data_IF_419697286838
#
_entry.id   IF_419697286838
#
_cell.length_a   1.000
_cell.length_b   1.000
_cell.length_c   1.000
_cell.angle_alpha   90.00
_cell.angle_beta   90.00
_cell.angle_gamma   90.00
#
_symmetry.space_group_name_H-M   'P 1'
#
loop_
_entity.id
_entity.type
_entity.pdbx_description
1 polymer ?
#
# COMPACT_ATOMS: atom_id res chain seq x y z
N UNK A 1 28.76 2.00 4.87
CA UNK A 1 27.30 1.45 5.62
C UNK A 1 27.44 0.12 5.59
N UNK A 2 27.63 -0.66 6.45
CA UNK A 2 27.16 -2.04 6.48
C UNK A 2 25.63 -2.77 5.97
N UNK A 3 25.01 -3.46 5.05
CA UNK A 3 24.14 -4.05 4.55
C UNK A 3 23.68 -4.17 5.89
N UNK A 4 22.95 -3.92 6.57
CA UNK A 4 22.44 -4.77 7.59
C UNK A 4 21.29 -5.48 7.18
N UNK A 5 21.38 -6.86 7.51
CA UNK A 5 20.19 -7.77 6.91
C UNK A 5 19.13 -7.41 7.77
N UNK A 6 17.63 -8.36 6.98
CA UNK A 6 17.09 -7.78 7.42
C UNK A 6 16.49 -7.68 8.77
N UNK A 7 17.17 -8.59 10.17
CA UNK A 7 16.61 -7.95 11.27
C UNK A 7 17.07 -6.40 11.62
N UNK A 8 18.08 -5.92 11.33
CA UNK A 8 18.84 -4.98 11.60
C UNK A 8 18.01 -4.03 11.09
N UNK A 9 16.98 -3.85 9.80
CA UNK A 9 15.92 -3.03 9.11
C UNK A 9 14.79 -3.10 10.11
N UNK A 10 14.60 -4.09 10.18
CA UNK A 10 13.17 -4.84 11.32
C UNK A 10 13.22 -3.98 12.85
N UNK A 11 15.10 -3.78 13.27
CA UNK A 11 15.36 -3.44 14.75
C UNK A 11 15.53 -2.03 14.29
N UNK A 12 15.89 -1.07 13.21
CA UNK A 12 16.16 0.39 12.84
C UNK A 12 14.88 0.70 12.46
N UNK A 13 13.77 0.45 12.53
CA UNK A 13 11.87 0.72 11.87
C UNK A 13 11.63 0.70 13.80
N UNK A 14 11.94 -0.35 14.54
CA UNK A 14 11.61 0.12 15.69
C UNK A 14 12.64 1.25 16.83
N UNK A 15 13.71 1.32 16.29
CA UNK A 15 14.20 2.19 17.22
C UNK A 15 14.10 3.76 16.88
N UNK A 16 13.80 3.58 15.24
CA UNK A 16 13.16 5.02 15.27
C UNK A 16 11.60 5.31 15.20
N UNK A 17 10.71 4.39 15.35
CA UNK A 17 9.22 4.96 15.85
C UNK A 17 9.45 4.88 17.42
N UNK A 18 10.01 4.22 18.12
CA UNK A 18 11.08 4.66 20.05
C UNK A 18 11.01 6.07 19.77
N UNK A 19 11.99 6.23 19.32
CA UNK A 19 12.77 7.50 19.47
C UNK A 19 11.80 8.52 18.88
N UNK A 20 10.92 7.98 17.97
CA UNK A 20 9.78 9.20 17.76
C UNK A 20 8.95 9.49 19.05
N UNK A 21 8.31 8.69 19.85
CA UNK A 21 7.68 8.72 21.02
C UNK A 21 8.40 9.41 21.49
N UNK A 22 9.20 8.75 22.38
CA UNK A 22 10.65 9.66 23.08
C UNK A 22 10.58 11.34 22.66
N UNK A 23 10.52 11.66 21.18
CA UNK A 23 10.95 12.65 21.38
C UNK A 23 9.32 13.58 21.80
N UNK A 24 8.34 13.20 20.89
CA UNK A 24 6.87 13.92 21.41
C UNK A 24 7.02 13.80 22.79
N UNK A 25 7.64 13.46 23.69
CA UNK A 25 7.12 13.59 24.91
C UNK A 25 8.36 14.54 25.51
N UNK A 26 10.03 14.42 24.87
CA UNK A 26 10.57 15.48 25.18
C UNK A 26 11.17 16.28 24.92
N UNK A 27 10.80 16.62 23.91
CA UNK A 27 10.52 17.94 22.68
C UNK A 27 11.86 18.94 23.29
N UNK A 28 11.08 19.63 24.36
CA UNK A 28 11.96 20.53 24.79
C UNK A 28 13.45 20.36 25.05
N UNK A 29 13.83 19.25 26.09
CA UNK A 29 14.77 18.08 26.60
C UNK A 29 15.34 18.40 25.23
N UNK A 30 15.11 18.01 24.26
CA UNK A 30 15.79 17.29 22.84
C UNK A 30 16.29 18.40 22.43
N UNK A 31 15.57 19.57 22.17
CA UNK A 31 15.90 20.98 21.71
C UNK A 31 17.45 21.36 22.66
N UNK A 32 17.21 21.45 23.36
CA UNK A 32 18.39 21.92 24.64
C UNK A 32 19.35 21.02 25.04
N UNK A 33 19.58 19.93 23.84
CA UNK A 33 20.36 18.84 24.51
C UNK A 33 20.44 18.39 25.65
N UNK A 34 19.53 18.40 26.57
CA UNK A 34 19.05 17.81 27.07
C UNK A 34 18.92 16.41 27.53
N UNK A 35 19.26 15.63 26.62
CA UNK A 35 19.02 14.23 26.03
C UNK A 35 19.68 13.59 25.15
N UNK A 36 19.84 12.27 25.42
CA UNK A 36 20.99 11.35 23.99
C UNK A 36 20.85 11.62 22.71
N UNK A 37 21.31 11.61 21.96
CA UNK A 37 20.75 12.27 19.98
C UNK A 37 20.28 10.84 19.44
N UNK A 38 18.89 11.02 19.35
CA UNK A 38 18.08 10.13 18.93
C UNK A 38 18.59 9.55 17.39
N UNK A 39 17.82 8.54 17.09
CA UNK A 39 18.37 7.93 15.58
C UNK A 39 18.11 8.76 14.39
N UNK A 40 17.33 9.44 14.12
CA UNK A 40 17.02 10.15 13.24
C UNK A 40 16.79 11.87 13.69
N UNK A 41 16.45 12.29 12.98
CA UNK A 41 16.49 13.91 13.17
C UNK A 41 15.34 14.59 13.11
N UNK A 42 15.29 15.75 14.06
CA UNK A 42 14.01 16.24 15.10
C UNK A 42 12.64 16.52 13.68
N UNK A 43 12.90 16.68 12.29
CA UNK A 43 12.05 16.53 11.06
C UNK A 43 11.49 15.63 11.25
N UNK A 44 12.33 14.05 10.87
CA UNK A 44 11.74 12.90 10.40
C UNK A 44 11.08 12.44 11.44
N UNK A 45 11.17 12.62 12.99
CA UNK A 45 10.76 12.73 14.45
C UNK A 45 9.60 12.96 14.34
N UNK A 46 9.41 14.47 14.03
CA UNK A 46 8.26 15.07 13.70
C UNK A 46 7.22 14.29 12.62
N UNK A 47 7.90 13.86 11.30
CA UNK A 47 6.90 13.42 10.70
C UNK A 47 6.24 12.17 10.88
N UNK A 48 6.87 11.40 11.49
CA UNK A 48 6.36 10.39 12.05
C UNK A 48 5.12 10.67 13.10
N UNK A 49 4.97 11.65 13.75
CA UNK A 49 4.33 11.75 14.65
C UNK A 49 2.24 11.54 14.48
N UNK A 50 1.97 11.68 13.04
CA UNK A 50 0.89 11.58 12.46
C UNK A 50 0.32 10.14 12.00
N UNK A 51 2.00 9.41 11.68
CA UNK A 51 1.65 7.88 12.19
C UNK A 51 1.72 7.35 13.00
N UNK A 52 2.28 8.19 13.94
CA UNK A 52 2.20 6.99 15.86
C UNK A 52 0.61 7.34 16.28
N UNK A 53 0.19 8.08 15.04
CA UNK A 53 -1.48 9.04 15.98
C UNK A 53 -2.48 7.97 15.42
N UNK A 54 -2.02 7.29 14.42
CA UNK A 54 -2.90 6.58 12.86
C UNK A 54 -4.13 7.91 12.03
N UNK A 55 -3.60 8.74 11.73
CA UNK A 55 -3.71 10.06 11.60
C UNK A 55 -3.53 9.32 10.10
N UNK A 56 -2.09 9.40 9.53
CA UNK A 56 -1.55 8.81 8.43
C UNK A 56 -1.39 7.35 8.21
N UNK A 57 -1.35 6.89 7.12
CA UNK A 57 -0.94 5.22 7.19
C UNK A 57 0.57 5.37 6.91
N UNK A 58 0.75 4.11 7.36
CA UNK A 58 2.70 3.72 6.92
C UNK A 58 2.71 2.84 5.95
N UNK A 59 2.84 3.22 4.25
CA UNK A 59 3.52 2.50 3.62
C UNK A 59 4.94 1.57 3.64
N UNK A 60 4.57 0.33 4.21
CA UNK A 60 5.35 -0.32 3.87
C UNK A 60 6.39 -1.73 2.74
N UNK A 61 7.15 -1.31 1.81
CA UNK A 61 7.22 -2.49 0.85
C UNK A 61 8.08 -3.50 1.39
N UNK A 62 7.09 -5.03 1.17
CA UNK A 62 7.68 -6.18 1.92
C UNK A 62 7.35 -7.06 0.82
N UNK A 63 7.84 -8.14 0.28
CA UNK A 63 8.12 -8.72 -0.60
C UNK A 63 8.18 -10.19 -0.07
N UNK A 64 8.54 -10.92 0.73
CA UNK A 64 8.83 -12.03 0.95
C UNK A 64 7.74 -12.38 2.37
N UNK A 65 7.06 -13.62 2.59
CA UNK A 65 6.80 -13.68 3.67
C UNK A 65 6.95 -13.40 4.65
N UNK A 66 8.29 -13.86 5.32
CA UNK A 66 8.79 -13.14 6.54
C UNK A 66 9.35 -11.69 7.00
N UNK A 67 9.24 -11.00 5.72
CA UNK A 67 8.89 -9.31 6.10
C UNK A 67 7.90 -8.78 5.97
N UNK A 68 6.72 -9.32 5.45
CA UNK A 68 4.91 -9.02 5.97
C UNK A 68 5.13 -9.37 7.02
N UNK A 69 5.09 -10.77 7.13
CA UNK A 69 4.82 -11.07 8.99
C UNK A 69 5.67 -10.03 10.20
N UNK A 70 6.66 -9.61 9.40
CA UNK A 70 7.84 -8.64 10.41
C UNK A 70 7.11 -7.24 10.42
N UNK A 71 6.16 -6.78 9.12
CA UNK A 71 5.53 -5.83 9.03
C UNK A 71 4.20 -6.07 9.52
N UNK A 72 3.34 -7.06 9.94
CA UNK A 72 2.30 -7.31 10.67
C UNK A 72 2.77 -7.26 12.12
N UNK A 73 3.24 -7.68 12.87
CA UNK A 73 4.19 -7.35 13.48
C UNK A 73 4.07 -6.09 14.62
N UNK A 74 4.82 -5.80 13.23
CA UNK A 74 5.68 -3.98 13.86
C UNK A 74 4.50 -3.39 14.09
N UNK A 75 3.07 -3.53 12.69
CA UNK A 75 2.05 -2.59 13.13
C UNK A 75 1.17 -2.82 14.21
N UNK A 76 0.91 -4.17 14.77
CA UNK A 76 0.53 -3.99 15.63
C UNK A 76 1.32 -4.17 17.10
N UNK A 77 2.48 -3.89 17.17
CA UNK A 77 3.24 -3.53 18.32
C UNK A 77 3.30 -1.84 18.58
N UNK A 78 3.27 -1.08 17.70
CA UNK A 78 2.81 0.01 17.51
C UNK A 78 1.85 0.72 17.02
N UNK A 79 0.18 0.26 17.27
CA UNK A 79 -0.91 0.11 16.64
C UNK A 79 -0.68 0.96 15.42
N UNK A 80 -0.20 0.63 14.29
CA UNK A 80 -0.17 1.61 13.10
C UNK A 80 -1.06 1.12 12.11
N UNK A 81 -2.14 2.03 11.40
CA UNK A 81 -2.26 1.81 10.23
C UNK A 81 -1.29 1.35 9.35
N UNK A 82 -1.22 -0.03 9.07
CA UNK A 82 -0.33 -0.33 7.95
C UNK A 82 -0.66 -0.34 6.53
N UNK A 83 -0.22 -0.26 5.49
CA UNK A 83 -0.47 -0.84 4.00
C UNK A 83 0.64 -1.43 3.77
N UNK A 84 0.49 -2.70 2.61
CA UNK A 84 1.89 -3.43 2.62
C UNK A 84 1.85 -3.10 1.02
N UNK A 85 2.84 -3.10 0.49
CA UNK A 85 3.00 -2.06 -1.03
C UNK A 85 3.83 -3.59 -1.70
N UNK A 86 3.27 -3.86 -2.76
CA UNK A 86 3.96 -5.42 -3.49
C UNK A 86 3.53 -6.70 -2.94
N UNK A 87 3.94 -7.21 -1.63
CA UNK A 87 3.95 -8.52 -1.36
C UNK A 87 3.77 -9.60 -2.10
N UNK A 88 5.06 -10.05 -2.97
CA UNK A 88 5.00 -10.78 -4.02
C UNK A 88 4.87 -12.55 -3.30
N UNK A 89 5.24 -12.54 -1.81
CA UNK A 89 4.30 -13.64 -1.46
C UNK A 89 3.36 -13.68 -0.45
N UNK A 90 2.44 -12.16 -0.52
CA UNK A 90 1.17 -12.21 0.19
C UNK A 90 0.39 -13.37 -0.01
N UNK A 91 0.23 -14.07 -1.54
CA UNK A 91 -0.91 -14.85 -1.67
C UNK A 91 -0.26 -16.25 -0.74
N UNK A 92 0.34 -16.31 0.18
CA UNK A 92 0.99 -17.54 0.67
C UNK A 92 0.66 -17.50 2.38
N UNK A 93 0.19 -16.19 2.74
CA UNK A 93 -0.42 -15.79 3.81
C UNK A 93 -1.77 -14.74 4.16
N UNK A 94 -2.54 -14.78 3.01
CA UNK A 94 -3.76 -14.13 2.45
C UNK A 94 -4.55 -14.13 4.17
N UNK A 95 -5.00 -14.97 4.36
CA UNK A 95 -5.93 -15.24 5.89
C UNK A 95 -5.03 -13.97 6.96
N UNK A 96 -3.77 -14.43 7.20
CA UNK A 96 -3.09 -13.62 8.15
C UNK A 96 -3.04 -12.06 7.69
N UNK A 97 -2.99 -11.71 6.57
CA UNK A 97 -2.98 -10.15 5.92
C UNK A 97 -4.36 -9.87 6.59
N UNK A 98 -5.22 -10.22 5.70
CA UNK A 98 -6.70 -10.29 5.95
C UNK A 98 -7.46 -10.24 7.64
N UNK A 99 -6.83 -10.71 8.17
CA UNK A 99 -7.30 -10.98 9.95
C UNK A 99 -6.91 -10.04 10.38
N UNK A 100 -5.62 -8.96 10.19
CA UNK A 100 -4.71 -7.91 10.60
C UNK A 100 -5.22 -6.42 9.82
N UNK A 101 -6.65 -6.71 9.04
CA UNK A 101 -7.20 -5.42 8.16
C UNK A 101 -6.43 -4.75 7.73
N UNK A 102 -5.03 -5.48 6.82
CA UNK A 102 -4.20 -4.87 6.45
C UNK A 102 -4.31 -4.57 5.01
N UNK A 103 -4.03 -3.60 4.23
CA UNK A 103 -4.93 -3.54 2.61
C UNK A 103 -3.44 -3.65 2.21
N UNK A 104 -3.85 -4.30 0.46
CA UNK A 104 -2.13 -4.40 -0.28
C UNK A 104 -2.16 -3.90 -1.25
N UNK A 105 -1.31 -3.43 -1.93
CA UNK A 105 -1.08 -2.72 -3.35
C UNK A 105 -0.15 -3.20 -3.77
N UNK A 106 -0.63 -3.84 -5.17
CA UNK A 106 -0.20 -4.91 -6.13
C UNK A 106 0.15 -4.41 -7.31
N UNK A 107 1.17 -4.62 -7.75
CA UNK A 107 1.20 -4.23 -9.40
C UNK A 107 0.92 -5.95 -10.15
N UNK A 108 0.38 -6.20 -11.19
CA UNK A 108 -0.20 -7.94 -11.26
C UNK A 108 1.14 -8.29 -12.33
N UNK A 109 1.39 -7.13 -12.86
CA UNK A 109 3.14 -7.36 -14.02
C UNK A 109 4.35 -7.75 -13.23
N UNK A 110 4.50 -7.11 -12.26
CA UNK A 110 5.61 -6.92 -11.48
C UNK A 110 5.78 -8.70 -11.36
N UNK A 111 6.85 -9.40 -12.12
CA UNK A 111 6.78 -10.70 -12.51
C UNK A 111 8.21 -11.04 -12.57
N UNK A 112 9.22 -10.34 -12.29
CA UNK A 112 11.10 -10.07 -12.42
C UNK A 112 11.51 -10.77 -11.13
N UNK A 113 11.55 -12.16 -11.28
CA UNK A 113 12.35 -13.06 -9.30
C UNK A 113 13.43 -12.06 -9.12
N UNK A 114 13.23 -11.69 -7.99
CA UNK A 114 14.95 -10.99 -7.36
C UNK A 114 14.98 -12.09 -6.21
N UNK A 115 16.23 -11.54 -5.58
CA UNK A 115 16.24 -12.42 -4.25
C UNK A 115 15.28 -11.70 -3.12
N UNK A 116 14.49 -11.25 -2.82
CA UNK A 116 13.38 -10.45 -1.87
C UNK A 116 12.16 -10.92 -2.73
N UNK A 117 11.81 -11.49 -4.14
CA UNK A 117 10.40 -11.41 -4.56
C UNK A 117 10.41 -13.02 -5.39
N UNK A 118 11.12 -14.55 -4.75
CA UNK A 118 11.51 -15.38 -5.72
C UNK A 118 9.73 -16.35 -6.23
N UNK A 119 9.04 -16.24 -4.98
CA UNK A 119 7.28 -16.68 -4.79
C UNK A 119 6.38 -15.81 -5.51
N UNK A 120 7.04 -14.81 -6.74
CA UNK A 120 6.28 -13.61 -7.52
C UNK A 120 5.43 -14.77 -8.10
N UNK A 121 4.08 -14.23 -8.42
CA UNK A 121 3.48 -14.89 -9.00
C UNK A 121 1.57 -14.19 -9.66
N UNK A 122 1.29 -13.89 -11.14
CA UNK A 122 0.53 -13.56 -11.43
C UNK A 122 -0.72 -13.22 -11.01
N UNK A 123 -1.05 -14.15 -10.17
CA UNK A 123 -2.42 -14.90 -9.99
C UNK A 123 -2.18 -14.08 -8.23
N UNK A 124 -0.74 -13.29 -7.56
CA UNK A 124 -1.42 -12.40 -6.34
C UNK A 124 -1.78 -11.48 -6.02
N UNK A 125 -2.95 -11.14 -6.51
CA UNK A 125 -3.77 -10.10 -6.78
C UNK A 125 -4.98 -11.26 -6.43
N UNK A 126 -5.47 -12.06 -7.28
CA UNK A 126 -6.81 -12.79 -7.09
C UNK A 126 -6.52 -13.88 -6.00
N UNK A 127 -5.48 -13.86 -5.06
CA UNK A 127 -5.07 -15.13 -4.20
C UNK A 127 -5.35 -14.33 -2.94
N UNK A 128 -4.79 -12.96 -2.93
CA UNK A 128 -5.31 -12.00 -1.83
C UNK A 128 -6.28 -11.93 -1.64
N UNK A 129 -7.41 -11.43 -2.94
CA UNK A 129 -8.64 -11.18 -2.74
C UNK A 129 -9.54 -11.94 -2.99
N UNK A 130 -9.52 -13.57 -2.95
CA UNK A 130 -9.84 -14.60 -2.29
C UNK A 130 -9.61 -15.37 -0.91
N UNK A 131 -8.72 -14.36 -0.82
CA UNK A 131 -8.22 -14.36 1.60
C UNK A 131 -8.78 -13.32 2.21
N UNK A 132 -9.72 -12.38 1.26
CA UNK A 132 -10.82 -11.39 1.80
C UNK A 132 -9.42 -10.11 1.90
N UNK A 133 -8.46 -9.84 1.56
CA UNK A 133 -7.66 -8.57 1.78
C UNK A 133 -7.70 -7.68 0.80
N UNK A 134 -8.15 -6.41 1.20
CA UNK A 134 -8.48 -5.32 0.27
C UNK A 134 -6.99 -5.23 -0.62
N UNK A 135 -7.16 -5.75 -1.87
CA UNK A 135 -6.87 -5.21 -2.97
C UNK A 135 -6.92 -4.00 -3.79
N UNK A 136 -5.65 -3.42 -3.61
CA UNK A 136 -5.64 -1.86 -4.90
C UNK A 136 -4.66 -2.30 -6.11
N UNK A 137 -5.11 -2.15 -6.95
CA UNK A 137 -3.84 -2.39 -8.03
C UNK A 137 -2.60 -0.77 -8.42
N UNK A 138 -1.67 -1.15 -8.60
CA UNK A 138 -0.50 -0.02 -8.55
C UNK A 138 0.39 -0.20 -9.94
N UNK A 139 0.43 1.17 -10.70
CA UNK A 139 1.84 0.83 -11.03
C UNK A 139 2.76 1.68 -10.66
N UNK A 140 4.07 1.39 -10.77
CA UNK A 140 5.75 1.92 -10.17
C UNK A 140 5.96 2.66 -11.16
N UNK A 141 5.94 1.82 -12.42
CA UNK A 141 6.97 2.56 -13.59
C UNK A 141 6.23 4.27 -13.55
N UNK A 142 7.02 4.58 -13.30
CA UNK A 142 6.70 6.43 -13.83
C UNK A 142 6.49 7.10 -15.18
N UNK A 143 6.96 5.89 -16.30
CA UNK A 143 6.88 6.34 -17.64
C UNK A 143 5.87 5.63 -18.41
N UNK A 144 5.02 5.03 -18.02
CA UNK A 144 4.15 3.70 -17.97
C UNK A 144 2.05 4.07 -17.05
N UNK A 145 2.07 4.98 -16.15
CA UNK A 145 0.96 5.72 -15.89
C UNK A 145 -0.30 5.51 -16.58
N UNK A 146 -0.19 4.89 -17.86
CA UNK A 146 -1.14 4.90 -18.82
C UNK A 146 -1.83 2.99 -18.97
N UNK A 147 -0.84 2.67 -17.59
CA UNK A 147 -0.78 0.81 -17.98
C UNK A 147 -2.20 0.42 -16.73
N UNK A 148 -2.30 1.02 -15.68
CA UNK A 148 -3.33 0.96 -14.63
C UNK A 148 -4.44 -0.03 -15.05
N UNK A 149 -5.44 0.78 -16.49
CA UNK A 149 -5.77 -0.30 -17.31
C UNK A 149 -5.76 -1.72 -17.64
N UNK A 150 -4.45 -1.64 -18.42
CA UNK A 150 -4.38 -2.96 -18.45
C UNK A 150 -3.30 -4.02 -17.77
N UNK A 151 -3.15 -3.52 -16.62
CA UNK A 151 -2.71 -4.02 -15.45
C UNK A 151 -4.23 -4.92 -14.39
N UNK A 152 -5.46 -3.99 -14.54
CA UNK A 152 -6.33 -4.50 -14.11
C UNK A 152 -6.85 -5.69 -15.33
N UNK A 153 -6.56 -5.87 -16.03
CA UNK A 153 -6.91 -6.40 -17.63
C UNK A 153 -6.27 -7.71 -17.34
N UNK A 154 -5.21 -7.72 -16.61
CA UNK A 154 -4.18 -8.76 -16.35
C UNK A 154 -4.46 -9.34 -15.43
N UNK A 155 -5.24 -8.42 -14.41
CA UNK A 155 -5.26 -9.17 -12.83
C UNK A 155 -6.40 -10.16 -12.94
N UNK A 156 -7.88 -9.70 -13.78
CA UNK A 156 -9.16 -10.53 -14.41
C UNK A 156 -8.24 -11.91 -15.12
N UNK A 157 -7.06 -11.50 -16.07
CA UNK A 157 -7.25 -12.92 -16.34
C UNK A 157 -6.04 -13.78 -15.63
N UNK A 158 -5.61 -13.32 -14.47
CA UNK A 158 -4.90 -14.14 -13.07
C UNK A 158 -6.09 -14.18 -12.77
N UNK A 159 -7.39 -14.28 -12.78
CA UNK A 159 -8.40 -14.80 -11.35
C UNK A 159 -9.13 -14.03 -10.54
N UNK A 160 -9.02 -12.49 -10.98
CA UNK A 160 -9.84 -11.62 -10.34
C UNK A 160 -11.10 -11.72 -11.44
N UNK A 161 -12.21 -11.29 -10.32
CA UNK A 161 -13.54 -11.37 -11.63
C UNK A 161 -13.20 -9.54 -12.13
N UNK A 162 -13.56 -9.53 -13.13
CA UNK A 162 -14.08 -7.99 -13.42
C UNK A 162 -14.11 -7.02 -12.62
N UNK A 163 -15.48 -7.01 -11.62
CA UNK A 163 -15.84 -6.03 -10.56
C UNK A 163 -14.50 -6.03 -9.19
N UNK A 164 -14.17 -6.87 -9.08
CA UNK A 164 -12.80 -7.47 -7.99
C UNK A 164 -11.81 -5.81 -8.67
N UNK A 165 -11.59 -6.40 -9.79
CA UNK A 165 -10.20 -5.87 -10.91
C UNK A 165 -10.76 -3.85 -10.55
N UNK A 166 -11.96 -3.88 -11.21
CA UNK A 166 -12.80 -2.36 -11.44
C UNK A 166 -12.38 -1.51 -10.00
N UNK A 167 -13.05 -2.66 -8.75
CA UNK A 167 -12.98 -1.99 -7.55
C UNK A 167 -11.49 -1.74 -7.18
N UNK A 168 -10.50 -2.74 -7.60
CA UNK A 168 -9.11 -2.07 -7.43
C UNK A 168 -8.43 -1.14 -8.06
N UNK A 169 -8.88 -0.96 -8.90
CA UNK A 169 -8.40 0.51 -9.82
C UNK A 169 -9.35 1.92 -9.31
N UNK A 170 -10.12 1.69 -8.19
CA UNK A 170 -11.18 2.68 -8.03
C UNK A 170 -11.80 2.95 -6.74
N UNK A 171 -13.09 1.89 -6.38
CA UNK A 171 -13.36 2.18 -5.21
C UNK A 171 -12.17 1.84 -3.56
N UNK A 172 -11.85 0.77 -4.15
CA UNK A 172 -10.62 0.21 -3.40
C UNK A 172 -9.58 1.01 -2.82
N UNK A 173 -8.84 2.26 -3.66
CA UNK A 173 -8.11 2.82 -3.34
C UNK A 173 -8.44 3.72 -2.11
N UNK A 174 -9.79 4.29 -2.88
CA UNK A 174 -10.55 5.54 -2.01
C UNK A 174 -10.81 4.75 -1.01
N UNK A 175 -11.02 3.88 -0.39
CA UNK A 175 -11.24 3.14 0.78
C UNK A 175 -9.75 3.49 1.90
N UNK A 176 -8.49 2.56 0.96
CA UNK A 176 -7.23 2.58 1.49
C UNK A 176 -6.87 3.44 2.14
N UNK A 177 -7.37 4.83 1.51
CA UNK A 177 -6.47 6.12 1.33
C UNK A 177 -7.55 7.16 2.53
N UNK A 178 -8.67 7.06 2.39
CA UNK A 178 -9.92 7.56 3.41
C UNK A 178 -10.69 8.66 2.66
N UNK A 179 -10.27 8.51 1.61
CA UNK A 179 -11.32 9.61 0.82
C UNK A 179 -12.40 8.56 -0.11
N UNK A 180 -13.19 7.79 0.37
CA UNK A 180 -14.08 7.21 -0.65
C UNK A 180 -15.69 7.63 -0.57
N UNK A 181 -15.44 8.86 0.53
CA UNK A 181 -16.64 9.50 0.75
C UNK A 181 -16.73 10.48 -0.51
N UNK A 182 -15.50 11.26 -0.93
CA UNK A 182 -16.03 11.94 -2.30
C UNK A 182 -15.20 11.20 -3.89
N UNK A 183 -14.85 9.80 -3.84
CA UNK A 183 -14.58 9.14 -4.54
C UNK A 183 -14.35 7.83 -5.12
N UNK A 184 -14.05 7.33 -6.39
CA UNK A 184 -14.02 5.95 -6.32
C UNK A 184 -15.12 5.03 -6.44
N UNK A 185 -16.58 5.84 -6.58
CA UNK A 185 -17.67 5.40 -7.35
C UNK A 185 -18.58 6.36 -7.40
N UNK A 186 -19.94 6.15 -8.57
CA UNK A 186 -20.57 6.16 -9.15
C UNK A 186 -21.86 6.63 -7.93
N UNK A 187 -22.14 7.14 -7.21
CA UNK A 187 -23.28 7.88 -5.90
C UNK A 187 -23.41 9.13 -5.66
N UNK A 188 -24.32 9.45 -5.39
CA UNK A 188 -24.99 10.64 -5.02
C UNK A 188 -24.56 11.26 -3.87
N UNK A 189 -23.77 12.54 -4.51
CA UNK A 189 -23.05 13.51 -3.13
C UNK A 189 -21.43 13.07 -3.24
N UNK A 190 -20.86 12.29 -4.26
CA UNK A 190 -19.53 12.15 -4.85
C UNK A 190 -19.51 12.70 -5.92
N UNK A 191 -17.86 13.21 -5.83
CA UNK A 191 -17.46 14.15 -7.38
C UNK A 191 -17.40 12.95 -8.46
N UNK A 192 -18.10 13.92 -9.58
CA UNK A 192 -18.63 13.21 -10.68
C UNK A 192 -17.39 13.06 -11.60
N UNK A 193 -16.44 12.45 -10.95
CA UNK A 193 -15.36 12.23 -12.43
C UNK A 193 -15.40 10.26 -12.92
N UNK A 194 -16.06 10.80 -14.33
CA UNK A 194 -16.57 9.82 -15.06
C UNK A 194 -15.67 9.54 -15.83
N UNK A 195 -15.52 8.55 -16.78
CA UNK A 195 -14.68 7.97 -18.03
C UNK A 195 -15.91 7.08 -18.51
N UNK A 196 -16.42 8.07 -19.47
CA UNK A 196 -17.41 6.83 -20.71
C UNK A 196 -16.80 6.05 -21.53
N UNK A 197 -16.23 4.64 -21.86
CA UNK A 197 -15.75 3.66 -23.06
C UNK A 197 -16.56 3.31 -24.14
N UNK A 198 -16.06 3.03 -25.00
CA UNK A 198 -16.06 2.52 -26.19
C UNK A 198 -16.87 1.20 -26.02
N UNK A 199 -16.50 0.44 -25.07
CA UNK A 199 -16.48 -1.27 -24.70
C UNK A 199 -15.75 -1.34 -23.32
N UNK A 200 -15.93 -2.47 -22.87
CA UNK A 200 -15.63 -2.59 -21.96
C UNK A 200 -13.73 -2.46 -21.56
N UNK A 201 -14.09 -1.73 -20.72
CA UNK A 201 -12.37 -0.28 -20.51
C UNK A 201 -11.51 -1.41 -20.26
N UNK A 202 -11.43 -2.73 -19.86
CA UNK A 202 -10.59 -3.87 -20.00
C UNK A 202 -10.01 -4.26 -21.23
N UNK A 203 -10.82 -4.29 -21.88
CA UNK A 203 -10.42 -4.72 -23.54
C UNK A 203 -9.12 -4.12 -24.27
N UNK A 204 -8.45 -4.42 -24.86
CA UNK A 204 -7.12 -3.55 -25.76
C UNK A 204 -8.25 -2.67 -26.85
N UNK A 205 -9.01 -3.33 -27.04
CA UNK A 205 -9.76 -2.39 -28.04
C UNK A 205 -10.66 -1.09 -27.73
N UNK A 206 -11.07 -0.53 -26.55
CA UNK A 206 -11.38 0.31 -25.87
C UNK A 206 -11.04 1.39 -25.62
N UNK A 207 -11.83 2.73 -26.39
CA UNK A 207 -10.87 3.88 -26.01
C UNK A 207 -12.19 4.77 -25.39
N UNK A 208 -11.73 5.57 -24.69
CA UNK A 208 -12.19 6.67 -23.73
C UNK A 208 -12.55 7.41 -25.33
N UNK A 209 -14.35 7.32 -25.16
CA UNK A 209 -15.28 7.98 -25.49
C UNK A 209 -15.29 10.00 -25.04
N UNK A 210 -15.44 9.72 -23.99
CA UNK A 210 -15.58 11.04 -22.47
C UNK A 210 -15.65 11.30 -22.15
N UNK A 211 -14.21 11.94 -21.27
CA UNK A 211 -13.97 12.13 -20.02
C UNK A 211 -14.47 13.72 -19.34
N UNK A 212 -14.94 13.59 -18.03
CA UNK A 212 -15.68 14.49 -17.82
C UNK A 212 -15.28 14.61 -16.32
N UNK A 213 -13.95 15.86 -15.79
CA UNK A 213 -13.97 15.94 -14.62
C UNK A 213 -14.75 17.59 -14.12
N UNK A 214 -15.36 17.91 -12.93
CA UNK A 214 -15.38 19.21 -12.54
C UNK A 214 -14.59 20.02 -12.34
N UNK A 215 -14.56 21.55 -12.80
CA UNK A 215 -13.99 22.76 -13.18
C UNK A 215 -13.47 22.73 -11.55
#
# INVERSE_FOLDING_TARGET
>A
MPVAGRAGVAQRLRRVLNDAREYATRRPDYRRRQIQDLSASAADLEALQPVLRGELPLIVVANRRSDIETALRIAKEYTLRLILAGAAEGWMIPNEISAAAVPVLVEPMDNLPSFDALGIRYENASLLAKGGVKVALMETATENTRDLKQQAGNAVAYGMTWEQALRAVTLTPAEIFGVAGQYGSLEAGKIANVVVWTGDPFEFGAAIRSNSRPA
#
